data_IF_255530507785
#
_entry.id   IF_255530507785
#
_cell.length_a   1.000
_cell.length_b   1.000
_cell.length_c   1.000
_cell.angle_alpha   90.00
_cell.angle_beta   90.00
_cell.angle_gamma   90.00
#
_symmetry.space_group_name_H-M   'P 1'
#
loop_
_entity.id
_entity.type
_entity.pdbx_description
1 polymer ?
#
# COMPACT_ATOMS: atom_id res chain seq x y z
N UNK A 1 -33.46 44.51 31.60
CA UNK A 1 -32.33 43.02 31.58
C UNK A 1 -33.21 41.48 30.61
N UNK A 2 -32.87 42.86 29.69
CA UNK A 2 -33.35 41.94 28.05
C UNK A 2 -32.37 41.85 26.78
N UNK A 3 -30.89 42.30 27.51
CA UNK A 3 -29.94 42.65 26.53
C UNK A 3 -28.80 41.68 26.37
N UNK A 4 -28.76 40.72 27.61
CA UNK A 4 -27.71 39.63 27.36
C UNK A 4 -27.86 37.94 26.79
N UNK A 5 -29.16 38.13 25.88
CA UNK A 5 -29.13 37.02 25.11
C UNK A 5 -28.66 36.88 23.59
N UNK A 6 -28.20 37.65 22.92
CA UNK A 6 -28.04 37.88 22.11
C UNK A 6 -26.32 37.73 21.92
N UNK A 7 -25.57 38.20 22.52
CA UNK A 7 -24.21 37.78 22.56
C UNK A 7 -23.59 36.51 22.70
N UNK A 8 -24.30 35.53 23.17
CA UNK A 8 -24.38 33.69 23.50
C UNK A 8 -24.25 33.32 22.16
N UNK A 9 -25.23 33.89 20.95
CA UNK A 9 -25.35 33.03 20.04
C UNK A 9 -24.24 33.28 18.74
N UNK A 10 -23.36 34.04 19.00
CA UNK A 10 -22.01 34.57 17.96
C UNK A 10 -20.85 34.09 18.67
N UNK A 11 -20.29 33.28 19.61
CA UNK A 11 -19.62 32.49 19.77
C UNK A 11 -19.27 31.00 19.50
N UNK A 12 -20.69 30.35 18.54
CA UNK A 12 -20.34 29.04 17.94
C UNK A 12 -19.87 28.68 17.06
N UNK A 13 -18.80 29.61 15.98
CA UNK A 13 -18.55 29.60 14.79
C UNK A 13 -17.14 29.79 14.55
N UNK A 14 -16.20 29.78 15.55
CA UNK A 14 -14.73 29.51 15.10
C UNK A 14 -14.23 28.80 15.98
N UNK A 15 -14.79 27.80 15.17
CA UNK A 15 -13.59 26.18 15.41
C UNK A 15 -13.17 26.93 13.66
N UNK A 16 -11.86 27.76 14.22
CA UNK A 16 -10.82 27.53 13.21
C UNK A 16 -10.40 26.11 13.38
N UNK A 17 -11.27 25.46 11.69
CA UNK A 17 -11.41 24.35 11.13
C UNK A 17 -9.11 24.14 10.38
N UNK A 18 -8.64 23.72 11.60
CA UNK A 18 -7.33 23.08 11.31
C UNK A 18 -7.69 21.79 9.88
N UNK A 19 -7.82 21.75 8.80
CA UNK A 19 -7.95 20.82 8.58
C UNK A 19 -6.95 19.57 8.84
N UNK A 20 -8.42 18.72 9.20
CA UNK A 20 -7.68 17.56 9.97
C UNK A 20 -6.65 16.94 8.74
N UNK A 21 -5.69 16.56 9.46
CA UNK A 21 -4.41 15.80 8.28
C UNK A 21 -5.10 14.22 7.37
N UNK A 22 -4.61 14.53 6.53
CA UNK A 22 -5.25 12.92 5.56
C UNK A 22 -4.40 12.14 6.47
N UNK A 23 -4.77 10.93 7.07
CA UNK A 23 -4.28 9.74 7.55
C UNK A 23 -4.93 9.26 6.97
N UNK A 24 -3.20 8.46 6.05
CA UNK A 24 -3.21 7.02 5.42
C UNK A 24 -2.71 5.63 5.93
N UNK A 25 -3.44 4.59 6.51
CA UNK A 25 -2.86 3.32 7.17
C UNK A 25 -2.79 3.13 6.09
N UNK A 26 -1.34 2.06 6.06
CA UNK A 26 -1.34 0.88 5.03
C UNK A 26 -1.16 -0.35 5.73
N UNK A 27 -1.44 -1.23 4.77
CA UNK A 27 -1.73 -2.86 5.31
C UNK A 27 -1.24 -3.37 4.31
N UNK A 28 -0.24 -4.38 4.54
CA UNK A 28 0.21 -5.70 3.32
C UNK A 28 1.58 -6.48 4.48
N UNK A 29 2.54 -6.71 3.28
CA UNK A 29 3.70 -7.41 3.11
C UNK A 29 4.85 -6.77 2.81
N UNK A 30 6.44 -7.34 2.73
CA UNK A 30 7.45 -6.67 2.76
C UNK A 30 7.62 -5.96 0.96
N UNK A 31 6.74 -5.96 0.80
CA UNK A 31 7.00 -4.95 -0.57
C UNK A 31 6.39 -3.80 -0.61
N UNK A 32 5.46 -3.48 0.49
CA UNK A 32 4.96 -1.88 1.02
C UNK A 32 5.91 -1.76 2.23
N UNK A 33 6.32 -2.68 3.40
CA UNK A 33 6.59 -2.66 4.65
C UNK A 33 7.84 -1.45 4.76
N UNK A 34 7.97 -0.59 6.13
CA UNK A 34 9.37 -0.02 6.56
C UNK A 34 10.20 -1.08 6.59
N UNK A 35 11.36 -0.51 5.99
CA UNK A 35 13.06 -0.51 6.57
C UNK A 35 13.35 -0.35 7.23
N UNK A 36 13.67 -1.44 8.52
CA UNK A 36 14.76 -0.95 9.27
C UNK A 36 16.65 -0.15 9.32
N UNK A 37 16.48 0.67 9.48
CA UNK A 37 17.89 1.35 9.29
C UNK A 37 18.07 1.40 7.85
N UNK A 38 16.69 2.47 7.01
CA UNK A 38 16.49 2.28 5.66
C UNK A 38 18.12 3.17 4.94
N UNK A 39 18.93 4.14 5.73
CA UNK A 39 19.79 4.46 5.70
C UNK A 39 21.39 3.44 4.98
N UNK A 40 21.27 2.39 5.72
CA UNK A 40 22.23 1.48 5.23
C UNK A 40 21.36 -0.01 5.10
N UNK A 41 20.25 -0.31 4.82
CA UNK A 41 19.40 -1.44 4.34
C UNK A 41 18.62 -0.88 2.98
N UNK A 42 19.37 -1.67 2.33
CA UNK A 42 18.98 -0.79 0.37
C UNK A 42 17.54 -1.39 -0.23
N UNK A 43 16.84 -2.29 0.68
CA UNK A 43 15.16 -2.79 0.46
C UNK A 43 14.36 -1.46 0.97
N UNK A 44 13.47 -1.34 0.39
CA UNK A 44 12.44 -0.14 0.90
C UNK A 44 11.12 -1.03 0.46
N UNK A 45 10.17 -0.40 1.16
CA UNK A 45 8.50 -0.50 0.61
C UNK A 45 8.32 0.30 -0.27
N UNK A 46 7.42 0.23 -1.05
CA UNK A 46 6.62 1.14 -1.38
C UNK A 46 6.33 2.40 -0.85
N UNK A 47 5.55 2.05 0.20
CA UNK A 47 4.62 2.68 1.19
C UNK A 47 5.49 3.53 2.33
N UNK A 48 6.51 2.79 2.43
CA UNK A 48 7.65 3.69 2.98
C UNK A 48 8.31 4.87 2.64
N UNK A 49 8.40 4.93 0.90
CA UNK A 49 9.11 5.69 0.16
C UNK A 49 7.87 6.96 -0.41
N UNK A 50 6.22 6.43 0.04
CA UNK A 50 5.21 7.22 -0.16
C UNK A 50 5.47 8.69 -0.28
N UNK A 51 5.44 8.79 1.14
CA UNK A 51 5.58 10.31 1.60
C UNK A 51 5.79 11.10 1.27
N UNK A 52 7.62 11.10 0.08
CA UNK A 52 7.97 11.55 -0.62
C UNK A 52 7.10 11.94 -1.34
N UNK A 53 5.85 11.88 -2.37
CA UNK A 53 4.86 12.49 -2.74
C UNK A 53 3.50 13.25 -2.27
N UNK A 54 3.63 13.33 -1.24
CA UNK A 54 2.55 14.14 -0.51
C UNK A 54 3.12 15.34 0.35
N UNK A 55 1.83 16.29 0.20
CA UNK A 55 2.46 17.24 1.17
C UNK A 55 2.12 17.46 2.70
N UNK A 56 2.80 18.22 3.47
CA UNK A 56 2.80 17.80 5.38
C UNK A 56 1.57 18.15 5.82
N UNK A 57 0.47 18.15 4.96
CA UNK A 57 -0.77 17.66 5.41
C UNK A 57 -1.49 16.06 5.37
N UNK A 58 -0.75 15.37 4.79
CA UNK A 58 -0.42 14.08 4.79
C UNK A 58 0.13 13.74 6.37
N UNK A 59 -1.04 12.11 6.66
CA UNK A 59 0.12 11.54 7.51
C UNK A 59 -0.10 9.93 7.27
N UNK A 60 1.46 8.95 6.61
CA UNK A 60 1.18 7.72 6.66
C UNK A 60 1.69 7.15 7.77
N UNK A 61 0.97 5.77 7.93
CA UNK A 61 0.94 5.23 9.31
C UNK A 61 1.28 4.09 8.94
N UNK A 62 2.33 3.16 8.07
CA UNK A 62 2.50 2.17 7.31
C UNK A 62 2.82 0.89 8.49
N UNK A 63 1.70 0.18 8.41
CA UNK A 63 1.75 -1.25 9.43
C UNK A 63 1.87 -2.58 8.73
N UNK A 64 2.39 -2.17 6.73
CA UNK A 64 2.39 -3.58 6.39
C UNK A 64 4.35 -4.13 6.86
N UNK A 65 3.98 -5.68 6.89
CA UNK A 65 5.35 -6.15 7.56
C UNK A 65 5.84 -7.32 6.73
N UNK A 66 7.06 -7.49 6.95
CA UNK A 66 7.60 -8.38 5.90
C UNK A 66 6.72 -9.77 6.46
N UNK A 67 6.84 -10.24 5.32
CA UNK A 67 6.28 -11.97 5.24
C UNK A 67 4.81 -12.37 6.01
N UNK A 68 4.05 -11.37 5.75
CA UNK A 68 2.49 -11.10 6.24
C UNK A 68 1.99 -11.61 5.34
N UNK A 69 0.89 -12.41 5.52
CA UNK A 69 -0.20 -12.81 4.42
C UNK A 69 -1.36 -12.10 5.49
N UNK A 70 -2.61 -12.07 4.46
CA UNK A 70 -3.60 -11.64 5.14
C UNK A 70 -4.33 -12.84 6.40
N UNK A 71 -3.50 -14.00 6.23
CA UNK A 71 -3.73 -14.77 7.49
C UNK A 71 -3.09 -14.84 8.69
N UNK A 72 -2.03 -15.00 8.13
CA UNK A 72 -0.91 -14.42 9.42
C UNK A 72 -1.00 -12.88 10.15
N UNK A 73 -1.22 -12.17 9.41
CA UNK A 73 -1.46 -10.16 9.62
C UNK A 73 -2.67 -10.23 10.54
N UNK A 74 -3.97 -10.90 10.36
CA UNK A 74 -4.83 -11.18 11.42
C UNK A 74 -4.72 -11.94 13.21
N UNK A 75 -3.95 -13.29 12.29
CA UNK A 75 -3.57 -14.04 13.54
C UNK A 75 -2.97 -13.42 14.54
N UNK A 76 -2.05 -12.65 14.17
CA UNK A 76 -0.80 -11.74 15.08
C UNK A 76 -1.33 -10.24 15.75
N UNK A 77 -2.89 -10.17 15.12
CA UNK A 77 -3.72 -9.15 15.93
C UNK A 77 -3.04 -7.50 15.26
N UNK A 78 -2.24 -7.90 14.11
CA UNK A 78 -2.06 -6.48 13.50
C UNK A 78 -3.14 -5.82 13.84
N UNK A 79 -4.23 -6.43 12.70
CA UNK A 79 -5.49 -5.14 12.13
C UNK A 79 -5.93 -4.65 13.34
N UNK A 80 -6.42 -5.66 14.21
CA UNK A 80 -6.76 -5.04 15.55
C UNK A 80 -6.58 -3.77 16.31
N UNK A 81 -4.77 -4.19 15.98
CA UNK A 81 -3.84 -2.48 16.84
C UNK A 81 -4.57 -1.25 15.46
N UNK A 82 -4.92 -1.57 14.28
CA UNK A 82 -5.42 -0.38 13.74
C UNK A 82 -6.71 0.08 13.64
N UNK A 83 -7.76 -1.03 13.31
CA UNK A 83 -8.99 -1.09 13.65
C UNK A 83 -9.21 -0.67 14.48
N UNK A 84 -8.81 -0.29 16.08
CA UNK A 84 -8.77 0.69 17.62
C UNK A 84 -8.82 2.40 17.49
N UNK A 85 -8.36 2.37 15.94
CA UNK A 85 -7.78 3.82 15.97
C UNK A 85 -8.03 3.84 15.32
N UNK A 86 -8.90 3.49 14.03
CA UNK A 86 -9.43 4.29 12.93
C UNK A 86 -9.93 5.09 13.37
N UNK A 87 -10.04 6.00 12.43
CA UNK A 87 -11.25 7.20 12.70
C UNK A 87 -11.80 7.80 11.23
N UNK A 88 -13.09 8.01 10.94
CA UNK A 88 -13.98 8.31 10.35
C UNK A 88 -12.94 9.21 9.25
N UNK A 89 -13.07 9.44 8.11
CA UNK A 89 -12.18 9.94 6.75
C UNK A 89 -11.31 9.34 6.56
N UNK A 90 -10.22 8.61 7.62
CA UNK A 90 -9.10 7.82 7.36
C UNK A 90 -9.01 7.13 6.13
N UNK A 91 -7.96 6.78 5.23
CA UNK A 91 -7.69 6.12 4.22
C UNK A 91 -6.90 4.73 4.77
N UNK A 92 -7.22 3.42 4.23
CA UNK A 92 -7.04 2.23 4.43
C UNK A 92 -6.77 1.91 3.36
N UNK A 93 -4.99 1.74 2.78
CA UNK A 93 -4.43 0.82 1.96
C UNK A 93 -4.24 -0.67 2.50
N UNK A 94 -4.68 -1.47 1.35
CA UNK A 94 -5.08 -3.08 1.26
C UNK A 94 -4.26 -3.63 0.24
N UNK A 95 -2.96 -4.48 0.84
CA UNK A 95 -2.20 -5.02 -0.52
C UNK A 95 -1.46 -6.45 0.18
N UNK A 96 -1.76 -7.33 -0.27
CA UNK A 96 -1.84 -9.01 -0.13
C UNK A 96 -1.56 -9.66 -1.55
N UNK A 97 -0.95 -10.67 -1.39
CA UNK A 97 -1.25 -11.26 -2.26
C UNK A 97 0.22 -12.44 -2.17
N UNK A 98 1.64 -12.08 -1.93
CA UNK A 98 2.79 -12.62 -2.28
C UNK A 98 3.08 -13.60 -1.35
N UNK A 99 2.27 -13.55 0.15
CA UNK A 99 2.71 -14.59 1.29
C UNK A 99 1.32 -15.48 1.31
N UNK A 100 0.45 -15.48 1.11
CA UNK A 100 -0.77 -16.08 1.02
C UNK A 100 -0.75 -17.09 0.22
N UNK A 101 -0.39 -17.06 -1.33
CA UNK A 101 -0.02 -18.14 -1.96
C UNK A 101 1.40 -19.14 -1.82
N UNK A 102 1.86 -19.31 -0.63
CA UNK A 102 2.84 -20.24 -0.31
C UNK A 102 2.58 -21.57 0.18
N UNK A 103 1.77 -22.21 -0.27
CA UNK A 103 0.80 -23.46 0.09
C UNK A 103 1.42 -24.34 0.78
N UNK A 104 2.69 -24.78 0.82
CA UNK A 104 3.78 -24.79 1.86
C UNK A 104 4.16 -24.79 3.12
N UNK A 105 3.31 -23.36 3.47
CA UNK A 105 3.45 -22.57 4.45
C UNK A 105 2.80 -22.36 4.90
N UNK A 106 2.29 -23.42 6.40
CA UNK A 106 0.44 -23.19 6.84
C UNK A 106 0.13 -22.01 7.82
N UNK A 107 1.43 -21.19 8.17
CA UNK A 107 1.45 -19.83 8.69
C UNK A 107 0.63 -18.78 7.92
N UNK A 108 0.90 -19.02 6.76
CA UNK A 108 1.27 -17.63 5.61
C UNK A 108 -0.44 -18.42 4.63
N UNK A 109 0.25 -19.66 4.14
CA UNK A 109 -0.67 -20.50 3.28
C UNK A 109 -2.80 -19.66 3.21
N UNK A 110 -2.99 -19.01 2.29
CA UNK A 110 -4.37 -18.60 2.52
C UNK A 110 -5.15 -19.70 0.69
N UNK A 111 -6.27 -20.60 0.80
CA UNK A 111 -6.43 -20.78 -0.47
C UNK A 111 -7.62 -19.48 -0.86
N UNK A 112 -7.15 -18.53 -2.16
CA UNK A 112 -7.23 -17.71 -2.70
C UNK A 112 -9.21 -17.13 -2.86
N UNK A 113 -9.77 -18.72 -3.24
CA UNK A 113 -11.06 -17.79 -3.39
C UNK A 113 -12.15 -18.51 -1.49
N UNK A 114 -11.34 -18.44 -0.88
CA UNK A 114 -11.78 -18.79 0.48
C UNK A 114 -11.42 -18.29 1.40
N UNK A 115 -10.05 -18.61 2.35
CA UNK A 115 -9.79 -17.51 3.73
C UNK A 115 -8.88 -16.34 3.13
N UNK A 116 -8.40 -16.22 1.93
CA UNK A 116 -7.58 -14.88 1.26
C UNK A 116 -8.79 -14.23 1.28
N UNK A 117 -9.80 -14.34 0.47
CA UNK A 117 -11.43 -13.69 -0.16
C UNK A 117 -11.45 -13.50 1.03
N UNK A 118 -12.16 -14.22 1.90
CA UNK A 118 -12.68 -13.71 3.55
C UNK A 118 -12.22 -12.58 4.39
N UNK A 119 -10.86 -12.84 4.28
CA UNK A 119 -10.12 -12.07 5.07
C UNK A 119 -9.76 -10.38 4.16
N UNK A 120 -9.53 -10.49 2.92
CA UNK A 120 -9.52 -9.14 2.52
C UNK A 120 -11.19 -8.14 2.61
N UNK A 121 -11.85 -8.97 2.71
CA UNK A 121 -13.63 -8.66 2.94
C UNK A 121 -13.63 -8.33 4.11
N UNK A 122 -13.00 -9.21 5.29
CA UNK A 122 -13.13 -8.64 6.57
C UNK A 122 -12.59 -7.08 6.74
N UNK A 123 -11.24 -6.99 6.24
CA UNK A 123 -10.61 -5.29 6.28
C UNK A 123 -11.51 -4.54 5.80
N UNK A 124 -12.02 -4.80 4.11
CA UNK A 124 -12.82 -3.76 3.72
C UNK A 124 -14.22 -3.24 4.57
N UNK A 125 -14.71 -4.26 5.29
CA UNK A 125 -16.09 -4.06 6.10
C UNK A 125 -15.72 -3.41 7.41
N UNK A 126 -14.70 -3.99 8.00
CA UNK A 126 -14.02 -3.58 9.33
C UNK A 126 -13.39 -1.92 8.99
N UNK A 127 -13.21 -1.67 7.95
CA UNK A 127 -12.59 -0.13 7.90
C UNK A 127 -13.82 0.43 7.56
N UNK A 128 -14.87 0.44 6.70
CA UNK A 128 -16.03 1.12 6.55
C UNK A 128 -16.90 1.02 7.61
N UNK A 129 -16.82 -0.16 8.18
CA UNK A 129 -17.60 -0.24 10.09
C UNK A 129 -17.62 1.87 10.86
N UNK A 130 -15.89 1.61 10.73
CA UNK A 130 -14.79 2.85 11.35
C UNK A 130 -15.36 3.99 10.44
N UNK A 131 -15.79 4.27 9.53
CA UNK A 131 -16.35 5.05 8.74
C UNK A 131 -15.13 5.44 7.66
N UNK A 132 -13.41 5.41 7.90
CA UNK A 132 -12.82 5.16 7.14
C UNK A 132 -12.80 4.43 5.76
N UNK A 133 -11.93 4.84 4.76
CA UNK A 133 -11.99 4.36 3.63
C UNK A 133 -11.10 3.18 2.71
N UNK A 134 -11.61 2.33 2.76
CA UNK A 134 -11.08 1.09 2.24
C UNK A 134 -10.41 1.67 0.77
N UNK A 135 -8.75 1.25 0.35
CA UNK A 135 -8.81 0.92 -1.11
C UNK A 135 -8.04 -0.35 -1.36
N UNK A 136 -8.11 -0.92 -2.21
CA UNK A 136 -7.74 -2.17 -2.40
C UNK A 136 -6.67 -1.93 -3.81
N UNK A 137 -5.73 -2.67 -3.39
CA UNK A 137 -4.62 -2.92 -4.30
C UNK A 137 -4.01 -4.08 -4.77
N UNK A 138 -4.26 -4.39 -5.79
CA UNK A 138 -3.21 -6.24 -6.23
C UNK A 138 -1.93 -5.78 -5.72
N UNK A 139 -1.15 -7.25 -5.60
CA UNK A 139 0.04 -7.29 -5.51
C UNK A 139 0.99 -6.98 -6.67
N UNK A 140 2.23 -6.21 -6.36
CA UNK A 140 2.71 -5.59 -7.17
C UNK A 140 3.46 -6.89 -7.89
N UNK A 141 4.03 -7.06 -9.07
CA UNK A 141 4.41 -8.40 -10.07
C UNK A 141 5.57 -8.84 -9.40
N UNK A 142 5.95 -9.66 -9.44
CA UNK A 142 7.54 -10.05 -9.18
C UNK A 142 8.16 -9.91 -10.59
N UNK A 143 9.35 -9.29 -10.57
CA UNK A 143 10.47 -9.79 -11.97
C UNK A 143 10.68 -11.35 -12.14
N UNK A 144 9.70 -11.67 -12.71
CA UNK A 144 9.63 -13.02 -13.54
C UNK A 144 9.74 -13.47 -14.89
N UNK A 145 11.04 -12.58 -15.61
CA UNK A 145 10.71 -12.94 -17.16
C UNK A 145 11.31 -14.15 -17.30
N UNK A 146 10.62 -14.52 -18.67
CA UNK A 146 10.81 -15.65 -19.35
C UNK A 146 12.43 -15.75 -19.99
N UNK A 147 12.65 -16.80 -21.17
CA UNK A 147 13.97 -16.84 -22.00
C UNK A 147 13.54 -15.76 -23.05
N UNK A 148 12.43 -15.54 -23.69
CA UNK A 148 12.09 -14.73 -24.45
C UNK A 148 11.69 -13.22 -24.23
N UNK A 149 12.34 -12.60 -22.65
CA UNK A 149 12.28 -11.44 -22.50
C UNK A 149 10.76 -11.55 -22.03
N UNK A 150 9.61 -11.98 -21.76
CA UNK A 150 8.59 -11.54 -21.35
C UNK A 150 7.92 -12.30 -19.84
N UNK A 151 7.51 -10.69 -19.41
CA UNK A 151 7.14 -10.94 -17.87
C UNK A 151 6.24 -11.78 -17.60
N UNK A 152 6.18 -12.88 -17.01
CA UNK A 152 5.35 -14.60 -16.45
C UNK A 152 5.01 -14.11 -15.00
N UNK A 153 3.28 -13.68 -14.94
CA UNK A 153 2.68 -13.30 -13.69
C UNK A 153 2.91 -14.62 -12.75
N UNK A 154 3.43 -14.58 -11.46
CA UNK A 154 3.54 -15.67 -10.29
C UNK A 154 2.28 -15.71 -9.30
N UNK A 155 1.12 -14.31 -9.54
CA UNK A 155 0.18 -14.97 -8.34
C UNK A 155 -1.02 -15.39 -8.62
N UNK A 156 -0.99 -15.81 -9.66
CA UNK A 156 -1.95 -16.86 -10.30
C UNK A 156 -3.17 -16.13 -9.73
N UNK A 157 -4.71 -16.45 -9.18
CA UNK A 157 -6.09 -15.83 -8.81
C UNK A 157 -5.93 -14.70 -7.66
N UNK A 158 -4.62 -14.71 -6.49
CA UNK A 158 -4.73 -13.57 -6.16
C UNK A 158 -4.74 -12.47 -6.13
N UNK A 159 -4.55 -12.11 -7.93
CA UNK A 159 -5.02 -10.81 -8.01
C UNK A 159 -6.09 -10.73 -8.41
N UNK A 160 -6.57 -11.54 -9.49
CA UNK A 160 -8.16 -11.48 -9.89
C UNK A 160 -8.85 -11.48 -8.79
N UNK A 161 -8.77 -12.17 -7.90
CA UNK A 161 -9.57 -12.46 -6.67
C UNK A 161 -10.16 -11.09 -6.01
N UNK A 162 -8.50 -10.20 -5.72
CA UNK A 162 -8.76 -8.80 -5.00
C UNK A 162 -9.33 -7.79 -6.16
N UNK A 163 -9.14 -7.95 -7.25
CA UNK A 163 -10.52 -7.37 -7.89
C UNK A 163 -11.46 -7.68 -8.27
N UNK A 164 -12.07 -8.75 -8.63
CA UNK A 164 -13.33 -9.47 -7.49
C UNK A 164 -13.96 -9.08 -6.54
N UNK A 165 -13.56 -8.66 -5.30
CA UNK A 165 -14.01 -8.57 -4.27
C UNK A 165 -14.23 -6.41 -4.18
N UNK A 166 -13.17 -6.10 -5.03
CA UNK A 166 -13.56 -4.57 -4.98
C UNK A 166 -14.65 -4.47 -5.85
N UNK A 167 -14.77 -5.53 -6.83
CA UNK A 167 -16.28 -4.94 -7.68
C UNK A 167 -17.13 -5.83 -7.08
N UNK A 168 -16.86 -6.33 -6.67
CA UNK A 168 -18.50 -7.23 -5.42
C UNK A 168 -18.95 -6.25 -4.38
N UNK A 169 -18.11 -5.77 -3.46
CA UNK A 169 -17.94 -4.63 -2.06
C UNK A 169 -18.08 -3.17 -2.80
N UNK A 170 -17.81 -2.75 -4.21
CA UNK A 170 -17.77 -1.26 -4.07
C UNK A 170 -16.59 -0.50 -3.95
N UNK A 171 -15.52 -1.16 -3.79
CA UNK A 171 -14.53 -0.61 -3.05
C UNK A 171 -13.36 -0.15 -4.25
N UNK A 172 -13.16 1.53 -3.96
CA UNK A 172 -12.16 1.38 -4.93
C UNK A 172 -10.56 0.64 -5.33
N UNK A 173 -10.15 0.24 -6.45
CA UNK A 173 -9.23 -0.56 -7.00
C UNK A 173 -8.27 -0.17 -7.41
N UNK A 174 -7.04 -0.87 -7.04
CA UNK A 174 -5.84 0.14 -7.94
C UNK A 174 -4.90 -1.05 -8.19
N UNK A 175 -4.70 -1.22 -9.63
CA UNK A 175 -4.35 -2.77 -10.13
C UNK A 175 -2.62 -2.16 -10.66
N UNK A 176 -2.07 -2.44 -9.21
CA UNK A 176 -1.07 -2.74 -9.28
C UNK A 176 0.47 -3.81 -9.63
N UNK A 177 -0.68 -4.56 -9.92
CA UNK A 177 -0.20 -5.55 -10.62
C UNK A 177 0.22 -5.36 -11.86
N UNK A 178 -0.67 -4.85 -12.85
CA UNK A 178 -0.35 -4.24 -14.15
C UNK A 178 0.35 -3.36 -13.95
N UNK A 179 -0.04 -1.95 -13.31
CA UNK A 179 0.87 -0.94 -13.33
C UNK A 179 2.34 -1.01 -12.86
N UNK A 180 2.97 -2.14 -12.32
CA UNK A 180 4.04 -2.90 -11.80
C UNK A 180 4.48 -3.41 -13.25
N UNK A 181 3.54 -4.35 -13.64
CA UNK A 181 4.55 -5.00 -15.22
C UNK A 181 4.68 -3.96 -15.56
N UNK A 182 3.83 -3.26 -16.02
CA UNK A 182 4.21 -1.69 -17.14
C UNK A 182 5.55 -1.24 -16.99
N UNK A 183 5.97 -0.84 -15.64
CA UNK A 183 7.13 -0.49 -15.23
C UNK A 183 8.22 -1.83 -15.00
N UNK A 184 8.41 -2.95 -14.98
CA UNK A 184 9.06 -3.92 -15.30
C UNK A 184 9.51 -3.82 -16.53
N UNK A 185 8.05 -4.58 -17.77
CA UNK A 185 8.34 -3.98 -19.51
C UNK A 185 9.20 -3.04 -20.15
N UNK A 186 8.87 -1.87 -19.16
CA UNK A 186 9.69 -0.29 -19.69
C UNK A 186 11.02 -0.76 -19.55
N UNK A 187 12.00 -1.26 -18.36
CA UNK A 187 12.91 -1.25 -18.15
C UNK A 187 13.52 -2.18 -18.61
N UNK A 188 12.48 -3.41 -19.24
CA UNK A 188 13.24 -4.77 -19.96
C UNK A 188 14.10 -5.77 -18.65
N UNK A 189 14.66 -6.65 -19.16
CA UNK A 189 14.83 -7.94 -18.05
C UNK A 189 16.33 -7.30 -17.45
N UNK A 190 17.48 -6.61 -18.33
CA UNK A 190 18.56 -6.47 -17.44
C UNK A 190 18.47 -4.99 -16.45
N UNK A 191 17.42 -3.97 -17.13
CA UNK A 191 17.91 -2.79 -16.32
C UNK A 191 16.58 -3.15 -15.12
N UNK A 192 15.37 -3.86 -15.07
CA UNK A 192 15.10 -4.01 -14.02
C UNK A 192 15.73 -4.45 -13.03
N UNK A 193 16.63 -5.04 -13.12
CA UNK A 193 17.16 -5.27 -11.93
C UNK A 193 17.60 -4.31 -10.88
N UNK A 194 18.20 -3.20 -11.39
CA UNK A 194 17.93 -1.91 -10.78
C UNK A 194 16.73 -1.38 -9.87
N UNK A 195 15.63 -1.65 -10.18
CA UNK A 195 13.98 -1.42 -9.88
C UNK A 195 14.39 -2.75 -8.17
N UNK A 196 15.35 -3.99 -8.19
CA UNK A 196 15.11 -4.98 -7.26
C UNK A 196 16.01 -4.50 -6.40
N UNK A 197 16.83 -5.45 -5.82
CA UNK A 197 18.23 -5.98 -5.27
C UNK A 197 18.44 -7.24 -5.70
N UNK A 198 19.55 -6.60 -6.78
CA UNK A 198 21.16 -7.38 -7.78
C UNK A 198 21.97 -6.41 -7.17
N UNK A 199 22.84 -7.24 -6.15
CA UNK A 199 23.94 -6.59 -6.07
C UNK A 199 24.90 -8.01 -6.15
N UNK A 200 26.21 -7.63 -6.30
CA UNK A 200 27.53 -8.70 -6.17
C UNK A 200 28.29 -8.80 -5.23
N UNK A 201 28.84 -9.84 -4.96
CA UNK A 201 29.51 -9.78 -3.09
C UNK A 201 30.54 -8.99 -3.28
N UNK A 202 30.63 -8.09 -2.33
CA UNK A 202 31.21 -7.12 -2.28
C UNK A 202 30.62 -5.91 -2.62
N UNK A 203 29.77 -5.84 -3.40
CA UNK A 203 29.20 -4.07 -3.91
C UNK A 203 28.29 -3.21 -2.75
N UNK A 204 27.59 -4.34 -2.22
CA UNK A 204 27.03 -3.71 -1.10
C UNK A 204 26.92 -4.38 0.54
N UNK A 205 27.55 -2.84 1.52
CA UNK A 205 27.99 -3.57 2.99
C UNK A 205 27.13 -3.88 3.42
N UNK A 206 25.68 -4.27 3.08
CA UNK A 206 24.73 -5.04 3.63
C UNK A 206 24.66 -6.23 3.34
N UNK A 207 24.63 -6.28 1.84
CA UNK A 207 24.64 -7.94 1.34
C UNK A 207 26.71 -7.97 0.94
N UNK A 208 27.45 -8.57 1.99
CA UNK A 208 29.15 -8.55 1.20
C UNK A 208 28.64 -9.89 0.65
N UNK A 209 27.96 -10.87 0.59
CA UNK A 209 27.68 -12.32 0.02
C UNK A 209 27.62 -11.64 -1.41
N UNK A 210 26.81 -10.67 -1.54
CA UNK A 210 25.93 -10.59 -2.92
C UNK A 210 24.49 -11.07 -2.71
N UNK A 211 23.16 -10.19 -3.74
CA UNK A 211 21.52 -10.86 -3.37
C UNK A 211 21.38 -10.86 -4.55
N UNK A 212 20.73 -11.74 -4.95
CA UNK A 212 19.71 -11.75 -6.09
C UNK A 212 18.15 -12.11 -5.90
N UNK A 213 17.52 -10.56 -6.03
CA UNK A 213 16.39 -10.95 -5.42
C UNK A 213 15.44 -10.46 -6.70
N UNK A 214 13.94 -10.58 -6.65
CA UNK A 214 13.21 -10.32 -7.75
C UNK A 214 11.92 -9.95 -7.10
N UNK A 215 11.67 -9.66 -5.68
CA UNK A 215 10.67 -9.64 -5.08
C UNK A 215 10.64 -8.33 -4.53
N UNK A 216 11.54 -8.27 -3.62
CA UNK A 216 12.00 -6.42 -3.00
C UNK A 216 12.57 -5.79 -3.57
N UNK A 217 12.07 -4.26 -3.49
CA UNK A 217 12.68 -3.63 -4.29
C UNK A 217 13.48 -2.84 -3.73
N UNK A 218 14.61 -2.23 -4.57
CA UNK A 218 15.75 -1.30 -4.34
C UNK A 218 14.96 0.40 -3.54
N UNK A 219 15.56 1.30 -3.02
CA UNK A 219 15.22 2.27 -3.16
C UNK A 219 14.44 3.23 -4.44
N UNK A 220 15.25 3.21 -5.52
CA UNK A 220 14.57 3.49 -6.75
C UNK A 220 13.14 2.68 -7.20
N UNK A 221 13.33 1.04 -7.05
CA UNK A 221 12.27 0.73 -7.12
C UNK A 221 10.51 1.16 -6.36
N UNK A 222 10.86 1.56 -5.45
CA UNK A 222 10.24 1.40 -4.24
C UNK A 222 9.86 3.30 -4.56
N UNK A 223 10.54 4.03 -5.17
CA UNK A 223 10.25 5.45 -5.31
C UNK A 223 9.41 5.78 -6.64
N UNK A 224 9.62 4.76 -7.68
CA UNK A 224 8.81 4.24 -9.07
C UNK A 224 7.36 3.75 -9.00
N UNK A 225 7.73 3.24 -7.97
CA UNK A 225 5.88 2.45 -7.40
C UNK A 225 5.04 3.46 -6.71
N UNK A 226 5.78 4.01 -5.64
CA UNK A 226 5.38 5.10 -5.07
C UNK A 226 4.61 6.40 -6.16
N UNK A 227 5.64 6.32 -7.09
CA UNK A 227 5.27 7.78 -8.03
C UNK A 227 3.46 7.04 -8.72
N UNK A 228 4.16 6.09 -9.22
CA UNK A 228 2.91 5.56 -10.11
C UNK A 228 1.74 5.47 -9.36
N UNK A 229 1.37 5.39 -7.88
CA UNK A 229 0.49 5.26 -6.90
C UNK A 229 -0.25 6.56 -6.94
N UNK A 230 0.76 7.75 -6.51
CA UNK A 230 0.29 8.74 -6.53
C UNK A 230 -0.40 9.32 -7.60
N UNK A 231 0.07 9.68 -8.49
CA UNK A 231 0.11 9.51 -10.33
C UNK A 231 -1.45 9.03 -10.17
N UNK A 232 -1.81 7.74 -10.22
CA UNK A 232 -2.80 7.16 -10.15
C UNK A 232 -4.23 7.67 -9.50
N UNK A 233 -3.80 8.09 -8.22
CA UNK A 233 -4.31 8.75 -7.57
C UNK A 233 -5.28 9.75 -7.81
N UNK A 234 -4.10 10.83 -8.58
CA UNK A 234 -4.56 11.94 -9.06
C UNK A 234 -5.46 11.69 -10.57
N UNK A 235 -5.41 10.53 -11.13
CA UNK A 235 -6.18 9.93 -12.45
C UNK A 235 -7.74 10.04 -11.69
N UNK A 236 -8.23 9.34 -10.66
CA UNK A 236 -9.29 8.63 -10.42
C UNK A 236 -10.46 9.55 -9.90
N UNK A 237 -11.22 9.21 -10.56
CA UNK A 237 -12.57 10.28 -10.57
C UNK A 237 -13.53 10.25 -9.29
N UNK A 238 -12.81 9.21 -8.94
CA UNK A 238 -14.21 8.59 -7.35
C UNK A 238 -13.59 9.73 -6.43
N UNK A 239 -14.82 10.32 -6.19
CA UNK A 239 -15.62 11.40 -4.79
C UNK A 239 -14.52 10.58 -3.15
N UNK A 240 -14.49 9.48 -3.21
CA UNK A 240 -13.79 9.10 -2.00
C UNK A 240 -12.59 9.61 -2.12
N UNK A 241 -11.63 9.43 -3.00
CA UNK A 241 -10.59 9.65 -2.60
C UNK A 241 -9.99 11.23 -2.70
N UNK A 242 -11.18 12.23 -3.09
CA UNK A 242 -11.29 13.85 -3.01
C UNK A 242 -9.87 14.23 -1.62
N UNK A 243 -10.11 14.10 -0.61
CA UNK A 243 -9.28 14.47 0.25
C UNK A 243 -7.65 13.95 -0.13
N UNK A 244 -7.85 12.67 -0.45
CA UNK A 244 -6.41 12.08 -0.62
C UNK A 244 -5.54 13.02 -1.70
N UNK A 245 -6.26 12.90 -3.34
CA UNK A 245 -5.73 13.74 -4.11
C UNK A 245 -5.47 15.15 -3.54
N UNK A 246 -6.01 15.64 -2.51
CA UNK A 246 -5.37 17.10 -2.22
C UNK A 246 -3.91 17.21 -1.61
N UNK A 247 -3.56 16.05 -0.91
CA UNK A 247 -2.57 15.89 0.07
C UNK A 247 -1.46 15.45 -1.00
N UNK A 248 -1.47 14.91 -2.55
CA UNK A 248 -0.39 14.40 -3.13
C UNK A 248 0.23 15.60 -3.84
N UNK A 249 1.10 15.81 -4.31
CA UNK A 249 1.69 16.90 -4.29
C UNK A 249 2.74 16.85 -5.71
N UNK A 250 2.09 17.44 -6.74
CA UNK A 250 2.00 17.78 -7.84
C UNK A 250 3.55 18.28 -8.66
N UNK A 251 3.81 19.01 -7.46
CA UNK A 251 5.44 19.55 -8.41
C UNK A 251 6.66 18.44 -7.98
N UNK A 252 6.24 17.35 -7.32
CA UNK A 252 7.07 16.00 -7.01
C UNK A 252 7.08 15.11 -7.89
N UNK A 253 6.95 15.29 -9.09
CA UNK A 253 7.12 14.02 -9.91
C UNK A 253 7.86 14.30 -11.02
#
# INVERSE_FOLDING_TARGET
>A
MKNNILLILVLLFLFNGYAQKVTIYGIGDSTMADKVHPNENPEHGWLQVFPKFLTSDAIVINKAVNGRSTKSFLNEKRWDSIYKNLKRGDYVFIQFGHNDGKVTDSIRYTNPHTAYRYNLIQFVQETRQKGAIPILFSSVTRRNFNEQGVLVSTHNDYTQETRLIAKEYEVLFIDLEYLSEKLEMSYGPENSKKLHLHFIAGENPYYPNGKEDNTHYSLLGATEISKIVAQTLLSIEDTSVKKLKKVVDKERF
#
